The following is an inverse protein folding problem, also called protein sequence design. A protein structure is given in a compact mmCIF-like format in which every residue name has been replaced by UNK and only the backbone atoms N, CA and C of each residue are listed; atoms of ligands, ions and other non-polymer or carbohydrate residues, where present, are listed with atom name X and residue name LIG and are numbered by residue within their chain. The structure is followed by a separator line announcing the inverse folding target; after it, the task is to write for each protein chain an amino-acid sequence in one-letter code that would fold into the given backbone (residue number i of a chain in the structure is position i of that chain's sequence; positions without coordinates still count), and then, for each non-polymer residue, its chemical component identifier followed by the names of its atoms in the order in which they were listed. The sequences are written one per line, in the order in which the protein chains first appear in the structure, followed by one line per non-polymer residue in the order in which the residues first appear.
data_IF_832594598700
#
_entry.id   IF_832594598700
#
_cell.length_a   1.000
_cell.length_b   1.000
_cell.length_c   1.000
_cell.angle_alpha   90.00
_cell.angle_beta   90.00
_cell.angle_gamma   90.00
#
_symmetry.space_group_name_H-M   'P 1'
#
loop_
_entity.id
_entity.type
_entity.pdbx_description
1 polymer ?
#
# COMPACT_ATOMS: atom_id res chain seq x y z
N UNK A 1 -30.37 26.44 60.34
CA UNK A 1 -31.67 25.61 59.68
C UNK A 1 -31.88 25.75 58.42
N UNK A 2 -32.07 24.57 57.49
CA UNK A 2 -32.16 24.55 56.01
C UNK A 2 -31.03 24.98 55.15
N UNK A 3 -30.17 23.82 54.25
CA UNK A 3 -30.75 22.64 54.02
C UNK A 3 -29.89 21.58 53.39
N UNK A 4 -30.36 20.14 53.45
CA UNK A 4 -29.17 19.44 53.45
C UNK A 4 -29.57 19.24 51.52
N UNK A 5 -28.90 19.48 50.85
CA UNK A 5 -28.69 19.06 49.22
C UNK A 5 -28.01 17.65 48.57
N UNK A 6 -29.05 16.28 48.57
CA UNK A 6 -28.21 15.05 47.84
C UNK A 6 -27.62 15.63 46.64
N UNK A 7 -26.67 15.43 46.47
CA UNK A 7 -25.87 15.08 45.21
C UNK A 7 -26.56 13.90 44.55
N UNK A 8 -26.80 13.60 43.94
CA UNK A 8 -27.18 12.64 42.64
C UNK A 8 -25.94 12.61 42.10
N UNK A 9 -24.88 11.36 42.28
CA UNK A 9 -23.82 10.88 41.23
C UNK A 9 -24.17 10.15 40.33
N UNK A 10 -23.63 10.70 38.97
CA UNK A 10 -24.23 10.64 37.93
C UNK A 10 -23.63 9.64 37.40
N UNK A 11 -24.13 8.49 36.71
CA UNK A 11 -23.02 7.31 35.80
C UNK A 11 -24.04 7.54 33.81
N UNK A 12 -23.32 8.41 33.35
CA UNK A 12 -23.59 8.08 32.17
C UNK A 12 -22.31 6.55 31.71
N UNK A 13 -22.61 5.70 30.96
CA UNK A 13 -22.21 4.74 29.94
C UNK A 13 -21.84 5.36 29.21
N UNK A 14 -20.20 6.33 28.42
CA UNK A 14 -19.98 6.42 27.57
C UNK A 14 -19.14 5.13 26.19
N UNK A 15 -19.85 4.57 25.68
CA UNK A 15 -19.79 3.74 24.87
C UNK A 15 -19.03 4.31 23.90
N UNK A 16 -17.90 4.07 24.03
CA UNK A 16 -16.50 4.64 22.81
C UNK A 16 -16.68 3.68 21.67
N UNK A 17 -17.47 4.16 20.00
CA UNK A 17 -17.11 2.93 19.09
C UNK A 17 -15.55 3.34 19.16
N UNK A 18 -14.43 2.26 19.61
CA UNK A 18 -13.26 1.92 19.44
C UNK A 18 -12.66 1.60 17.25
N UNK A 19 -13.59 2.39 16.61
CA UNK A 19 -12.89 2.17 15.39
C UNK A 19 -11.59 2.51 14.93
N UNK A 20 -10.68 1.75 15.21
CA UNK A 20 -9.21 1.93 15.22
C UNK A 20 -9.41 2.79 13.45
N UNK A 21 -9.41 3.97 13.18
CA UNK A 21 -9.18 4.73 12.16
C UNK A 21 -7.87 4.24 11.25
N UNK A 22 -7.83 2.98 10.56
CA UNK A 22 -6.44 2.46 10.42
C UNK A 22 -6.34 3.20 8.86
N UNK A 23 -6.38 4.72 8.75
CA UNK A 23 -5.99 5.44 7.28
C UNK A 23 -4.88 4.94 6.78
N UNK A 24 -5.08 4.35 5.65
CA UNK A 24 -4.25 4.00 4.58
C UNK A 24 -3.10 4.82 4.46
N UNK A 25 -1.89 4.74 5.01
CA UNK A 25 -1.07 5.80 5.52
C UNK A 25 -0.28 5.38 3.71
N UNK A 26 -0.15 6.77 2.66
CA UNK A 26 0.37 6.78 1.31
C UNK A 26 1.80 6.89 1.77
N UNK A 27 2.23 5.52 0.80
CA UNK A 27 3.92 5.51 0.86
C UNK A 27 4.87 7.07 0.41
N UNK A 28 5.80 7.29 1.03
CA UNK A 28 7.00 8.28 0.62
C UNK A 28 6.62 9.08 -0.81
N UNK A 29 6.80 7.94 -1.47
CA UNK A 29 6.63 8.19 -2.74
C UNK A 29 4.86 8.18 -3.43
N UNK A 30 4.10 8.70 -2.72
CA UNK A 30 2.64 8.22 -2.94
C UNK A 30 2.31 7.08 -4.00
N UNK A 31 3.22 5.65 -3.69
CA UNK A 31 2.63 4.89 -4.45
C UNK A 31 1.93 4.21 -3.37
N UNK A 32 1.63 2.90 -3.90
CA UNK A 32 0.61 1.69 -2.72
C UNK A 32 1.40 1.57 -1.70
N UNK A 33 1.15 1.76 -0.48
CA UNK A 33 1.67 0.36 0.36
C UNK A 33 1.40 -0.90 0.80
N UNK A 34 2.17 -1.87 -0.28
CA UNK A 34 2.05 -3.32 0.50
C UNK A 34 3.07 -4.02 1.70
N UNK A 35 2.01 -4.65 2.49
CA UNK A 35 2.60 -4.97 4.23
C UNK A 35 3.40 -6.32 3.63
N UNK A 36 4.21 -6.60 3.73
CA UNK A 36 5.04 -8.03 3.85
C UNK A 36 5.79 -8.02 5.31
N UNK A 37 5.54 -8.73 5.90
CA UNK A 37 6.27 -9.57 6.65
C UNK A 37 7.03 -9.04 7.54
N UNK A 38 6.42 -7.47 8.40
CA UNK A 38 7.16 -6.82 9.06
C UNK A 38 7.89 -5.46 8.40
N UNK A 39 8.18 -5.62 7.01
CA UNK A 39 8.55 -4.72 6.08
C UNK A 39 6.87 -4.29 5.28
N UNK A 40 7.55 -2.50 4.70
CA UNK A 40 6.47 -2.25 3.96
C UNK A 40 6.84 -2.36 2.66
N UNK A 41 6.11 -2.83 1.88
CA UNK A 41 6.90 -2.46 0.35
C UNK A 41 5.97 -1.16 -0.84
N UNK A 42 6.16 -0.42 -1.23
CA UNK A 42 5.52 0.61 -1.80
C UNK A 42 5.78 0.09 -3.37
N UNK A 43 4.53 0.07 -3.91
CA UNK A 43 4.36 -0.31 -5.22
C UNK A 43 4.37 1.27 -6.62
N UNK A 44 4.95 1.45 -7.15
CA UNK A 44 4.76 2.50 -7.75
C UNK A 44 5.20 2.50 -9.39
N UNK A 45 4.48 2.95 -10.06
CA UNK A 45 4.65 3.32 -11.49
C UNK A 45 5.66 4.19 -12.00
N UNK A 46 6.06 4.46 -12.50
CA UNK A 46 7.51 5.22 -12.83
C UNK A 46 6.76 6.10 -14.35
N UNK A 47 7.64 7.13 -14.84
CA UNK A 47 7.12 7.74 -15.68
C UNK A 47 7.09 7.08 -16.99
N UNK A 48 8.46 6.43 -16.81
CA UNK A 48 8.44 5.10 -18.33
C UNK A 48 7.28 4.24 -18.35
N UNK A 49 6.55 3.72 -17.44
CA UNK A 49 5.71 2.84 -17.20
C UNK A 49 6.10 1.67 -16.49
N UNK A 50 7.86 1.55 -16.27
CA UNK A 50 7.86 0.46 -15.18
C UNK A 50 7.68 0.82 -13.75
N UNK A 51 7.67 0.02 -13.10
CA UNK A 51 7.26 -0.46 -11.84
C UNK A 51 8.25 -0.58 -11.04
N UNK A 52 8.69 0.49 -10.04
CA UNK A 52 9.61 0.06 -8.84
C UNK A 52 8.76 -0.07 -7.54
N UNK A 53 9.79 -0.75 -6.88
CA UNK A 53 9.26 -1.33 -5.42
C UNK A 53 10.53 -0.56 -4.80
N UNK A 54 9.84 0.14 -3.47
CA UNK A 54 10.96 0.75 -2.68
C UNK A 54 10.51 -0.20 -0.91
N UNK A 55 11.39 -0.57 -0.28
CA UNK A 55 11.41 -1.12 1.07
C UNK A 55 11.45 0.22 1.80
N UNK A 56 10.98 -0.40 3.30
CA UNK A 56 10.68 0.58 4.33
C UNK A 56 10.60 -0.20 5.65
N UNK A 57 11.16 -0.22 6.82
CA UNK A 57 10.59 -1.01 7.77
C UNK A 57 9.68 -0.01 8.52
N UNK A 58 9.32 -0.59 9.45
CA UNK A 58 7.63 -0.24 10.37
C UNK A 58 7.67 1.44 10.55
N UNK A 59 8.80 1.81 10.97
CA UNK A 59 8.88 3.29 11.22
C UNK A 59 8.99 4.26 9.87
N UNK A 60 9.01 3.51 8.65
CA UNK A 60 8.57 4.39 7.25
C UNK A 60 10.75 4.26 6.56
N UNK A 61 11.46 3.91 7.32
CA UNK A 61 12.67 4.44 6.77
C UNK A 61 13.02 3.54 5.77
N UNK A 62 13.83 4.13 4.42
CA UNK A 62 14.17 2.59 3.66
C UNK A 62 14.66 1.93 3.99
N UNK A 63 15.00 1.06 3.20
CA UNK A 63 15.86 -0.25 3.44
C UNK A 63 16.02 -0.43 1.95
N UNK A 64 17.28 -0.64 1.97
CA UNK A 64 18.11 -1.29 0.48
C UNK A 64 17.61 -2.92 0.25
N UNK A 65 16.92 -3.31 -0.91
CA UNK A 65 16.47 -4.88 -1.67
C UNK A 65 17.71 -5.54 -1.07
N UNK A 66 17.27 -6.58 -0.44
CA UNK A 66 18.88 -7.44 -0.35
C UNK A 66 17.61 -8.87 -0.59
N UNK A 67 16.86 -9.93 -0.15
CA UNK A 67 15.98 -11.32 0.02
C UNK A 67 14.85 -11.10 -0.52
N UNK A 68 14.48 -10.15 -0.73
CA UNK A 68 12.90 -9.88 -1.02
C UNK A 68 12.88 -10.40 -2.62
N UNK A 69 11.85 -10.81 -2.92
CA UNK A 69 11.89 -11.74 -4.12
C UNK A 69 10.02 -11.13 -5.09
N UNK A 70 10.06 -10.23 -5.58
CA UNK A 70 9.02 -9.63 -6.19
C UNK A 70 9.38 -9.97 -7.54
N UNK A 71 7.91 -10.50 -8.23
CA UNK A 71 7.03 -10.49 -9.43
C UNK A 71 5.57 -9.98 -9.73
N UNK A 72 5.37 -9.74 -10.67
CA UNK A 72 4.18 -9.11 -10.57
C UNK A 72 3.59 -9.75 -12.15
N UNK A 73 2.20 -9.98 -12.23
CA UNK A 73 1.73 -9.77 -13.59
C UNK A 73 0.06 -9.17 -13.53
N UNK A 74 0.53 -8.46 -14.66
CA UNK A 74 -0.10 -6.90 -15.49
C UNK A 74 -1.13 -8.42 -16.29
N UNK A 75 -2.77 -7.97 -15.91
CA UNK A 75 -3.76 -8.66 -16.80
C UNK A 75 -4.60 -7.84 -17.77
N UNK A 76 -3.66 -7.10 -18.46
CA UNK A 76 -4.28 -6.58 -19.28
C UNK A 76 -4.95 -6.92 -20.61
N UNK A 77 -5.76 -6.08 -21.27
CA UNK A 77 -7.47 -6.59 -22.17
C UNK A 77 -6.15 -6.98 -23.79
N UNK A 78 -5.01 -6.60 -23.38
CA UNK A 78 -3.91 -7.48 -24.80
C UNK A 78 -3.83 -8.91 -24.36
N UNK A 79 -3.80 -9.42 -23.15
CA UNK A 79 -3.38 -10.61 -22.54
C UNK A 79 -2.22 -10.16 -21.36
N UNK A 80 -2.05 -11.20 -20.89
CA UNK A 80 -1.18 -11.61 -19.35
C UNK A 80 0.11 -11.19 -19.63
N UNK A 81 0.66 -10.01 -18.94
CA UNK A 81 2.54 -9.90 -19.11
C UNK A 81 3.15 -10.16 -17.67
N UNK A 82 3.90 -11.04 -17.62
CA UNK A 82 5.02 -11.23 -16.58
C UNK A 82 5.82 -10.30 -16.23
N UNK A 83 5.84 -9.67 -15.62
CA UNK A 83 7.04 -8.51 -15.15
C UNK A 83 8.11 -8.96 -13.99
N UNK A 84 9.33 -8.99 -14.40
CA UNK A 84 10.39 -9.11 -13.73
C UNK A 84 11.42 -8.03 -13.03
N UNK A 85 11.68 -8.03 -11.70
CA UNK A 85 12.32 -6.97 -11.51
C UNK A 85 13.88 -7.15 -10.85
N UNK A 86 14.74 -6.00 -11.23
CA UNK A 86 15.84 -6.21 -11.07
C UNK A 86 15.97 -5.16 -10.04
N UNK A 87 17.54 -5.11 -9.04
CA UNK A 87 17.93 -4.26 -8.03
C UNK A 87 18.59 -3.06 -8.86
N UNK A 88 17.91 -1.80 -8.71
CA UNK A 88 18.15 -0.43 -9.35
C UNK A 88 18.66 0.16 -8.50
N UNK A 89 19.91 0.28 -7.86
CA UNK A 89 20.20 1.28 -6.42
C UNK A 89 19.36 0.68 -5.09
N UNK A 90 18.52 1.33 -4.59
CA UNK A 90 17.90 1.13 -3.60
C UNK A 90 16.15 0.51 -3.88
N UNK A 91 15.68 0.19 -4.84
CA UNK A 91 14.80 -0.34 -5.58
C UNK A 91 14.47 -1.23 -6.20
N UNK A 92 13.70 -2.25 -6.50
CA UNK A 92 13.62 -3.41 -7.24
C UNK A 92 12.63 -2.56 -8.70
N UNK A 93 12.97 -2.50 -9.83
CA UNK A 93 12.90 -2.00 -11.13
C UNK A 93 12.18 -3.07 -11.95
N UNK A 94 11.07 -3.22 -12.81
CA UNK A 94 10.86 -4.01 -13.39
C UNK A 94 11.66 -3.97 -14.72
N UNK A 95 11.55 -5.13 -15.66
CA UNK A 95 12.76 -4.97 -16.76
C UNK A 95 11.83 -4.42 -17.94
N UNK A 96 10.50 -4.89 -17.85
CA UNK A 96 10.10 -4.11 -18.84
C UNK A 96 8.18 -3.17 -18.20
N UNK A 97 7.74 -2.18 -19.07
CA UNK A 97 7.12 -1.35 -18.91
C UNK A 97 6.30 -2.35 -18.60
N UNK A 98 4.68 -1.83 -17.74
CA UNK A 98 3.46 -2.06 -17.89
C UNK A 98 2.90 -2.30 -19.31
N UNK A 99 2.17 -3.15 -19.52
CA UNK A 99 1.30 -2.92 -21.21
C UNK A 99 0.64 -1.32 -20.88
N UNK A 100 0.44 -0.92 -22.28
CA UNK A 100 -0.60 0.13 -22.29
C UNK A 100 -2.15 0.08 -22.06
N UNK A 101 -2.65 1.07 -21.66
CA UNK A 101 -4.31 0.87 -20.98
C UNK A 101 -3.73 1.58 -19.50
N UNK A 102 -5.41 1.21 -19.21
CA UNK A 102 -5.49 1.52 -17.54
C UNK A 102 -6.98 0.49 -17.07
N UNK A 103 -7.37 1.00 -15.45
CA UNK A 103 -8.22 -0.44 -15.39
C UNK A 103 -8.34 -1.28 -14.99
N UNK A 104 -6.74 -2.10 -15.57
CA UNK A 104 -6.37 -3.53 -15.46
C UNK A 104 -5.99 -3.76 -14.13
N UNK A 105 -5.85 -5.09 -13.52
CA UNK A 105 -5.49 -5.89 -12.86
C UNK A 105 -3.65 -6.22 -12.93
N UNK A 106 -3.13 -5.55 -12.07
CA UNK A 106 -1.37 -5.99 -11.43
C UNK A 106 -1.53 -6.88 -10.31
N UNK A 107 -1.26 -8.34 -10.63
CA UNK A 107 -1.15 -9.36 -9.40
C UNK A 107 0.48 -9.01 -8.91
N UNK A 108 0.42 -8.35 -8.03
CA UNK A 108 1.91 -8.13 -7.29
C UNK A 108 2.40 -9.66 -6.21
N UNK A 109 3.00 -10.36 -6.91
CA UNK A 109 3.69 -11.43 -5.79
C UNK A 109 4.55 -11.03 -5.27
N UNK A 110 4.87 -11.07 -3.58
CA UNK A 110 5.91 -10.70 -2.88
C UNK A 110 6.39 -11.62 -2.24
N UNK A 111 7.69 -11.70 -1.62
CA UNK A 111 7.95 -12.40 -0.71
C UNK A 111 9.12 -12.02 0.57
N UNK A 112 9.44 -12.01 1.35
CA UNK A 112 10.27 -11.38 2.60
C UNK A 112 11.85 -12.02 2.17
N UNK A 113 11.75 -13.26 1.83
CA UNK A 113 13.19 -13.74 1.44
C UNK A 113 12.75 -15.18 0.22
N UNK A 114 13.60 -15.79 -0.30
CA UNK A 114 13.64 -16.58 -1.02
C UNK A 114 12.58 -17.97 -0.49
N UNK A 115 12.74 -18.45 1.05
CA UNK A 115 11.86 -19.24 1.58
C UNK A 115 10.60 -18.45 2.42
N UNK A 116 10.09 -17.61 2.43
CA UNK A 116 9.37 -16.80 2.78
C UNK A 116 7.90 -17.47 2.03
N UNK A 117 6.98 -17.89 2.84
CA UNK A 117 5.37 -17.53 1.93
C UNK A 117 5.18 -15.69 1.01
N UNK A 118 4.71 -16.40 -0.16
CA UNK A 118 4.52 -15.76 -0.62
C UNK A 118 3.04 -14.98 -0.55
N UNK A 119 2.67 -13.56 -0.32
CA UNK A 119 1.92 -12.87 -0.82
C UNK A 119 1.72 -12.15 -1.87
N UNK A 120 0.21 -12.30 -2.15
CA UNK A 120 -0.43 -11.69 -3.28
C UNK A 120 -1.34 -9.81 -3.01
N UNK A 121 -0.64 -9.21 -3.63
CA UNK A 121 -1.30 -7.84 -3.60
C UNK A 121 -1.90 -7.74 -4.96
N UNK A 122 -3.23 -7.43 -5.30
CA UNK A 122 -4.00 -7.29 -6.67
C UNK A 122 -4.18 -5.31 -6.36
N UNK A 123 -3.29 -5.04 -7.28
CA UNK A 123 -3.49 -3.65 -7.66
C UNK A 123 -4.22 -3.16 -9.05
N UNK A 124 -5.26 -2.67 -8.60
CA UNK A 124 -6.47 -1.99 -9.86
C UNK A 124 -5.05 -0.76 -10.11
N UNK A 125 -5.04 -1.40 -11.67
CA UNK A 125 -4.28 -0.35 -12.10
C UNK A 125 -5.27 1.27 -12.89
N UNK A 126 -5.38 2.06 -11.96
CA UNK A 126 -5.90 3.43 -12.31
C UNK A 126 -4.83 4.69 -12.12
N UNK A 127 -4.49 4.98 -13.37
CA UNK A 127 -3.15 5.51 -13.55
C UNK A 127 -3.82 7.53 -13.29
N UNK A 128 -5.11 7.66 -13.32
CA UNK A 128 -5.51 8.93 -12.93
C UNK A 128 -5.07 9.57 -11.91
N UNK A 129 -5.15 11.18 -11.63
CA UNK A 129 -5.02 11.74 -10.55
C UNK A 129 -6.36 11.53 -9.55
N UNK A 130 -5.98 10.87 -7.98
CA UNK A 130 -7.21 11.23 -6.95
C UNK A 130 -7.79 12.55 -6.92
N UNK A 131 -8.62 12.78 -6.83
CA UNK A 131 -8.97 14.21 -6.37
C UNK A 131 -9.05 14.51 -5.24
N UNK A 132 -9.47 13.41 -4.34
CA UNK A 132 -9.03 13.46 -2.73
C UNK A 132 -8.18 13.60 -2.11
N UNK A 133 -6.59 12.62 -2.43
CA UNK A 133 -5.67 12.49 -1.93
C UNK A 133 -4.55 12.84 -2.54
N UNK A 134 -4.48 13.64 -3.95
CA UNK A 134 -3.47 13.84 -5.16
C UNK A 134 -2.52 12.63 -5.48
N UNK A 135 -2.58 11.41 -4.75
CA UNK A 135 -2.03 10.14 -5.42
C UNK A 135 -2.68 10.20 -6.74
N UNK A 136 -2.00 8.94 -7.83
CA UNK A 136 -2.78 8.03 -8.38
C UNK A 136 -3.63 7.25 -7.98
N UNK A 137 -4.79 6.90 -8.46
CA UNK A 137 -6.18 6.07 -8.19
C UNK A 137 -5.36 4.63 -7.53
N UNK A 138 -4.39 4.25 -8.28
CA UNK A 138 -4.14 2.74 -7.65
C UNK A 138 -3.58 3.26 -6.50
N UNK A 139 -3.30 4.12 -5.87
CA UNK A 139 -2.84 4.50 -4.28
C UNK A 139 -3.31 5.26 -3.45
N UNK A 140 -4.47 5.07 -3.92
CA UNK A 140 -5.99 6.16 -3.31
C UNK A 140 -5.88 5.73 -1.75
N UNK A 141 -5.64 6.72 -0.88
CA UNK A 141 -5.70 6.58 0.50
C UNK A 141 -7.69 7.05 0.84
N UNK A 142 -8.24 8.03 0.38
CA UNK A 142 -9.27 7.79 0.57
C UNK A 142 -9.96 7.08 1.26
N UNK A 143 -10.40 6.93 2.60
CA UNK A 143 -11.11 5.91 3.21
C UNK A 143 -12.50 6.07 2.16
N UNK A 144 -12.86 5.06 2.03
CA UNK A 144 -14.43 5.43 1.27
C UNK A 144 -15.38 5.34 2.64
#
# INVERSE_FOLDING_TARGET
MKKLLLSFAMLALVISPALADKHVKAGPRKGLIMELQGKNAEFFVEKDHTVSIAFYDASGKALTPSDEVVTATAEAPSGKAKLEFEKKGNLLVSKAPLPSGDGYQVVVQAKASADAKSKNFRVKLQLHTCAGCSNPEYACTCDE
#
